data_IF_395691302166
#
_entry.id   IF_395691302166
#
_cell.length_a   1.000
_cell.length_b   1.000
_cell.length_c   1.000
_cell.angle_alpha   90.00
_cell.angle_beta   90.00
_cell.angle_gamma   90.00
#
_symmetry.space_group_name_H-M   'P 1'
#
loop_
_entity.id
_entity.type
_entity.pdbx_description
1 polymer ?
#
# COMPACT_ATOMS: atom_id res chain seq x y z
N UNK A 1 17.41 3.18 -25.72
CA UNK A 1 16.45 3.34 -25.08
C UNK A 1 16.33 1.63 -24.57
N UNK A 2 16.10 1.64 -23.14
CA UNK A 2 15.29 0.32 -22.99
C UNK A 2 13.71 0.05 -23.65
N UNK A 3 13.54 -0.85 -23.36
CA UNK A 3 11.88 -1.07 -23.69
C UNK A 3 11.65 -1.02 -22.00
N UNK A 4 10.25 -0.48 -22.20
CA UNK A 4 9.54 0.22 -20.92
C UNK A 4 9.14 -0.80 -19.99
N UNK A 5 9.53 -1.96 -20.43
CA UNK A 5 8.86 -3.00 -19.72
C UNK A 5 9.95 -3.65 -18.69
N UNK A 6 11.30 -3.30 -18.57
CA UNK A 6 12.62 -3.23 -18.37
C UNK A 6 12.56 -2.71 -16.78
N UNK A 7 12.40 -0.99 -16.77
CA UNK A 7 12.52 -0.24 -15.66
C UNK A 7 10.71 -0.53 -14.95
N UNK A 8 9.98 -0.90 -15.29
CA UNK A 8 8.61 -1.34 -14.48
C UNK A 8 9.19 -2.43 -14.08
N UNK A 9 9.51 -3.68 -14.29
CA UNK A 9 10.13 -5.04 -13.63
C UNK A 9 10.90 -4.88 -12.64
N UNK A 10 12.07 -3.74 -12.92
CA UNK A 10 12.89 -3.69 -11.79
C UNK A 10 12.43 -2.97 -10.89
N UNK A 11 11.36 -2.18 -11.05
CA UNK A 11 10.89 -1.23 -10.02
C UNK A 11 10.28 -1.98 -8.86
N UNK A 12 9.30 -3.03 -9.73
CA UNK A 12 8.27 -3.62 -9.01
C UNK A 12 8.88 -5.04 -8.03
N UNK A 13 10.44 -5.61 -8.56
CA UNK A 13 11.47 -6.31 -7.80
C UNK A 13 11.57 -5.60 -7.08
N UNK A 14 12.40 -4.26 -7.28
CA UNK A 14 13.06 -3.57 -5.67
C UNK A 14 12.06 -3.30 -4.71
N UNK A 15 10.26 -3.30 -4.83
CA UNK A 15 9.68 -3.44 -3.91
C UNK A 15 8.63 -4.65 -3.47
N UNK A 16 9.32 -5.79 -4.15
CA UNK A 16 8.80 -7.06 -3.57
C UNK A 16 9.90 -7.32 -2.88
N UNK A 17 11.73 -6.37 -3.23
CA UNK A 17 12.88 -6.98 -2.34
C UNK A 17 12.79 -6.28 -1.00
N UNK A 18 12.50 -4.99 -0.60
CA UNK A 18 11.69 -4.27 0.36
C UNK A 18 10.92 -4.56 0.94
N UNK A 19 9.59 -5.44 0.27
CA UNK A 19 8.92 -5.85 1.44
C UNK A 19 9.71 -7.30 2.09
N UNK A 20 9.84 -7.72 1.10
CA UNK A 20 10.84 -9.16 1.57
C UNK A 20 11.83 -8.99 2.56
N UNK A 21 12.44 -8.04 2.62
CA UNK A 21 13.54 -7.23 3.59
C UNK A 21 12.89 -7.47 5.14
N UNK A 22 11.50 -6.73 5.05
CA UNK A 22 10.78 -5.99 5.79
C UNK A 22 10.17 -7.42 6.80
N UNK A 23 9.62 -8.11 5.99
CA UNK A 23 9.04 -9.33 6.38
C UNK A 23 9.90 -10.72 7.26
N UNK A 24 11.16 -10.52 6.37
CA UNK A 24 12.60 -11.15 6.53
C UNK A 24 12.31 -10.53 7.84
N UNK A 25 12.79 -9.63 8.85
CA UNK A 25 12.91 -8.87 9.92
C UNK A 25 11.75 -9.35 10.79
N UNK A 26 10.25 -9.21 10.53
CA UNK A 26 9.18 -8.75 11.39
C UNK A 26 9.06 -10.82 11.86
N UNK A 27 9.44 -11.18 10.76
CA UNK A 27 9.01 -12.70 10.96
C UNK A 27 10.12 -13.60 11.37
N UNK A 28 11.47 -13.30 11.60
CA UNK A 28 12.58 -13.94 12.11
C UNK A 28 13.37 -13.67 13.01
N UNK A 29 13.06 -11.96 13.36
CA UNK A 29 13.89 -11.45 14.84
C UNK A 29 12.84 -10.82 15.36
N UNK A 30 11.65 -11.01 15.21
CA UNK A 30 10.60 -10.28 15.93
C UNK A 30 10.32 -9.08 16.58
N UNK A 31 11.32 -7.89 15.28
CA UNK A 31 11.06 -6.65 15.47
C UNK A 31 9.25 -6.02 15.30
N UNK A 32 8.66 -5.14 15.90
CA UNK A 32 7.43 -4.24 15.44
C UNK A 32 7.70 -3.95 14.63
N UNK A 33 6.18 -4.80 13.49
CA UNK A 33 6.03 -4.17 12.12
C UNK A 33 6.14 -2.64 11.67
N UNK A 34 5.80 -1.98 12.84
CA UNK A 34 5.91 -0.76 12.34
C UNK A 34 7.18 0.23 12.49
N UNK A 35 8.41 -0.07 13.62
CA UNK A 35 9.74 0.00 13.35
C UNK A 35 10.61 0.00 11.85
N UNK A 36 10.36 -1.86 11.72
CA UNK A 36 11.10 -2.08 10.42
C UNK A 36 10.34 -1.59 9.08
N UNK A 37 9.14 -0.80 9.06
CA UNK A 37 8.83 -0.39 7.66
C UNK A 37 9.08 0.57 7.77
N UNK A 38 8.72 1.61 8.65
CA UNK A 38 9.64 3.51 9.04
C UNK A 38 10.83 3.00 8.77
N UNK A 39 12.22 2.08 9.19
CA UNK A 39 13.04 2.08 8.74
C UNK A 39 13.50 2.19 7.37
N UNK A 40 12.65 1.00 6.52
CA UNK A 40 12.96 0.79 5.32
C UNK A 40 12.82 1.94 4.85
N UNK A 41 11.67 2.83 5.03
CA UNK A 41 11.07 3.79 4.03
C UNK A 41 12.25 4.69 4.13
N UNK A 42 12.71 5.33 5.28
CA UNK A 42 13.59 6.25 5.75
C UNK A 42 14.69 5.49 4.67
N UNK A 43 15.46 4.37 5.02
CA UNK A 43 16.42 4.07 4.00
C UNK A 43 16.53 3.97 2.79
N UNK A 44 14.94 3.28 1.92
CA UNK A 44 14.65 3.60 0.70
C UNK A 44 14.87 4.49 0.20
N UNK A 45 13.94 5.65 1.11
CA UNK A 45 13.70 7.10 0.71
C UNK A 45 15.44 8.07 0.44
N UNK A 46 16.37 7.18 1.22
CA UNK A 46 17.55 8.06 0.94
C UNK A 46 18.48 7.40 0.24
N UNK A 47 18.03 6.16 -0.26
CA UNK A 47 18.77 5.84 -1.23
C UNK A 47 17.74 6.04 -2.74
N UNK A 48 17.17 6.55 -2.55
CA UNK A 48 16.44 7.07 -3.93
C UNK A 48 16.78 8.78 -4.11
N UNK A 49 17.01 9.11 -3.02
CA UNK A 49 18.08 10.91 -3.16
C UNK A 49 19.06 10.67 -3.39
N UNK A 50 19.93 9.38 -3.01
CA UNK A 50 21.14 9.84 -2.96
C UNK A 50 21.49 9.11 -4.82
N UNK A 51 20.51 8.88 -5.20
CA UNK A 51 20.62 8.02 -6.82
C UNK A 51 19.85 9.35 -7.34
N UNK A 52 19.25 9.96 -7.19
CA UNK A 52 18.65 10.85 -8.30
C UNK A 52 19.03 12.73 -7.31
N UNK A 53 20.37 12.13 -6.89
CA UNK A 53 21.19 13.67 -6.16
C UNK A 53 19.91 14.70 -5.95
N UNK A 54 18.75 14.07 -5.38
CA UNK A 54 17.37 14.92 -5.00
C UNK A 54 16.93 15.84 -5.98
N UNK A 55 17.14 15.74 -7.01
CA UNK A 55 16.22 15.97 -8.18
C UNK A 55 15.59 15.53 -9.14
N UNK A 56 14.14 15.83 -9.29
CA UNK A 56 13.22 15.28 -9.65
C UNK A 56 13.69 15.17 -11.51
N UNK A 57 13.69 13.24 -11.64
CA UNK A 57 13.87 12.92 -13.22
C UNK A 57 12.79 12.76 -13.68
N UNK A 58 12.87 14.10 -14.47
CA UNK A 58 11.73 14.39 -15.70
C UNK A 58 12.18 13.94 -17.04
N UNK A 59 10.74 13.49 -18.06
CA UNK A 59 11.11 13.33 -19.52
C UNK A 59 11.16 11.97 -19.81
N UNK A 60 10.03 11.16 -18.88
CA UNK A 60 9.95 9.59 -19.29
C UNK A 60 9.35 9.55 -20.34
N UNK A 61 9.21 7.97 -20.98
CA UNK A 61 8.88 7.81 -22.30
C UNK A 61 7.75 7.94 -22.50
N UNK A 62 6.90 8.63 -23.83
CA UNK A 62 5.57 8.36 -23.87
C UNK A 62 4.67 6.77 -23.71
N UNK A 63 5.43 5.78 -23.57
CA UNK A 63 4.83 4.45 -23.22
C UNK A 63 4.79 4.78 -21.58
N UNK A 64 5.60 4.69 -21.20
CA UNK A 64 5.36 4.32 -19.59
C UNK A 64 4.66 5.70 -19.19
N UNK A 65 4.24 6.57 -19.58
CA UNK A 65 3.31 7.88 -19.25
C UNK A 65 1.90 7.08 -19.58
N UNK A 66 1.98 6.76 -20.61
CA UNK A 66 0.35 5.68 -20.62
C UNK A 66 0.08 5.13 -19.49
N UNK A 67 0.65 4.23 -18.77
CA UNK A 67 0.33 4.14 -17.46
C UNK A 67 -0.09 4.92 -16.23
N UNK A 68 -0.28 5.98 -16.50
CA UNK A 68 -0.64 7.30 -15.19
C UNK A 68 -1.48 7.92 -16.24
N UNK A 69 -1.22 8.38 -17.21
CA UNK A 69 -1.95 9.52 -18.30
C UNK A 69 -2.76 8.59 -19.78
N UNK A 70 -2.61 7.63 -19.85
CA UNK A 70 -3.44 6.82 -20.63
C UNK A 70 -5.14 6.39 -20.61
N UNK A 71 -5.57 6.34 -21.52
CA UNK A 71 -7.34 5.96 -21.37
C UNK A 71 -7.58 4.99 -22.57
N UNK A 72 -8.48 4.30 -21.97
CA UNK A 72 -8.78 3.35 -22.75
C UNK A 72 -10.66 2.66 -22.63
N UNK A 73 -11.37 3.37 -24.04
CA UNK A 73 -12.58 3.17 -24.25
C UNK A 73 -13.23 4.65 -23.09
N UNK A 74 -12.38 5.62 -22.77
CA UNK A 74 -12.88 6.75 -22.25
C UNK A 74 -12.23 6.82 -20.65
N UNK A 75 -11.98 5.25 -20.72
CA UNK A 75 -11.68 5.34 -18.72
C UNK A 75 -10.27 5.43 -18.57
N UNK A 76 -9.74 6.11 -17.77
CA UNK A 76 -8.82 6.35 -17.65
C UNK A 76 -7.54 5.03 -17.06
N UNK A 77 -6.78 4.64 -17.49
CA UNK A 77 -5.92 3.21 -17.38
C UNK A 77 -5.43 3.39 -15.38
N UNK A 78 -5.19 4.09 -14.96
CA UNK A 78 -5.00 3.84 -13.52
C UNK A 78 -6.12 3.08 -13.00
N UNK A 79 -7.17 3.34 -13.37
CA UNK A 79 -8.50 3.17 -12.73
C UNK A 79 -8.63 1.37 -13.08
N UNK A 80 -8.69 1.49 -14.21
CA UNK A 80 -8.74 0.10 -15.36
C UNK A 80 -7.62 -0.82 -14.08
N UNK A 81 -6.60 -0.31 -14.18
CA UNK A 81 -5.23 -1.53 -13.58
C UNK A 81 -5.77 -1.19 -11.87
N UNK A 82 -6.33 -0.98 -11.01
CA UNK A 82 -6.59 -0.64 -9.68
C UNK A 82 -8.09 -1.39 -9.45
N UNK A 83 -8.96 -1.58 -10.49
CA UNK A 83 -9.88 -2.83 -11.16
C UNK A 83 -9.28 -4.04 -10.78
N UNK A 84 -8.68 -4.03 -11.66
CA UNK A 84 -7.85 -5.50 -12.19
C UNK A 84 -7.14 -5.80 -11.00
N UNK A 85 -6.12 -5.46 -10.10
CA UNK A 85 -5.51 -5.66 -8.71
C UNK A 85 -6.52 -5.58 -7.56
N UNK A 86 -7.68 -5.13 -7.22
CA UNK A 86 -8.68 -5.51 -6.61
C UNK A 86 -9.07 -6.64 -6.67
N UNK A 87 -9.23 -7.39 -8.21
CA UNK A 87 -10.23 -8.47 -8.25
C UNK A 87 -8.94 -9.64 -7.87
N UNK A 88 -7.58 -9.15 -8.26
CA UNK A 88 -6.62 -9.89 -8.12
C UNK A 88 -6.53 -9.71 -6.82
N UNK A 89 -6.27 -9.11 -5.66
CA UNK A 89 -6.21 -9.68 -4.42
C UNK A 89 -7.69 -10.24 -3.79
N UNK A 90 -8.85 -10.46 -4.42
CA UNK A 90 -9.81 -10.65 -3.91
C UNK A 90 -10.20 -11.94 -4.03
N UNK A 91 -9.33 -12.48 -5.41
CA UNK A 91 -9.04 -13.75 -5.25
C UNK A 91 -8.39 -14.67 -4.45
N UNK A 92 -7.23 -13.73 -4.51
CA UNK A 92 -6.13 -14.33 -3.50
C UNK A 92 -5.90 -14.31 -2.02
N UNK A 93 -7.32 -13.59 -1.41
CA UNK A 93 -7.55 -13.63 0.17
C UNK A 93 -8.59 -14.49 0.09
N UNK A 94 -9.94 -14.69 -1.19
CA UNK A 94 -11.19 -15.24 -0.69
C UNK A 94 -10.93 -16.90 -1.28
N UNK A 95 -10.09 -17.30 -2.16
CA UNK A 95 -10.33 -18.12 -3.11
C UNK A 95 -8.89 -19.16 -2.81
N UNK A 96 -7.87 -18.23 -2.12
CA UNK A 96 -7.07 -19.09 -1.82
C UNK A 96 -6.27 -19.63 -0.65
N UNK A 97 -5.58 -20.58 -0.30
CA UNK A 97 -4.83 -20.95 0.83
C UNK A 97 -3.91 -19.89 1.21
N UNK A 98 -3.57 -19.30 0.52
CA UNK A 98 -2.74 -18.22 1.29
C UNK A 98 -3.50 -17.04 2.05
N UNK A 99 -5.16 -16.83 1.59
CA UNK A 99 -5.63 -15.93 2.22
C UNK A 99 -6.16 -17.05 3.55
N UNK A 100 -6.94 -17.81 3.70
CA UNK A 100 -6.69 -18.92 5.17
C UNK A 100 -5.84 -18.68 5.85
N UNK A 101 -4.89 -18.87 5.70
CA UNK A 101 -3.87 -18.59 5.87
C UNK A 101 -3.04 -17.19 6.83
N UNK A 102 -3.14 -16.56 6.15
CA UNK A 102 -3.10 -15.01 6.58
C UNK A 102 -4.28 -14.30 7.70
N UNK A 103 -5.52 -15.03 7.37
CA UNK A 103 -6.62 -14.40 8.02
C UNK A 103 -6.65 -15.29 9.71
N UNK A 104 -5.98 -16.36 9.37
CA UNK A 104 -5.69 -17.21 10.83
C UNK A 104 -4.36 -16.48 11.28
N UNK A 105 -3.20 -16.09 11.06
CA UNK A 105 -2.61 -15.50 11.70
C UNK A 105 -2.61 -14.35 12.38
N UNK A 106 -3.58 -13.96 11.65
CA UNK A 106 -4.16 -12.63 11.57
C UNK A 106 -5.12 -12.82 12.90
N UNK A 107 -5.89 -13.73 13.32
CA UNK A 107 -6.45 -14.07 14.42
C UNK A 107 -5.64 -14.43 15.71
N UNK A 108 -4.61 -15.40 15.65
CA UNK A 108 -4.35 -15.76 16.52
C UNK A 108 -3.07 -16.52 15.82
N UNK A 109 -1.75 -15.42 15.88
CA UNK A 109 -0.75 -16.39 15.66
C UNK A 109 0.27 -17.33 16.20
N UNK A 110 -0.28 -17.85 17.07
CA UNK A 110 0.12 -18.71 18.11
C UNK A 110 -0.60 -20.26 18.00
N UNK A 111 -1.85 -19.82 17.68
CA UNK A 111 -2.37 -21.24 17.17
C UNK A 111 -2.63 -21.75 15.72
N UNK A 112 -2.25 -20.49 14.80
CA UNK A 112 -2.07 -20.69 13.60
C UNK A 112 -0.10 -21.44 13.75
N UNK A 113 0.23 -21.36 14.83
CA UNK A 113 1.51 -22.27 14.43
C UNK A 113 1.51 -23.58 15.15
N UNK A 114 0.50 -23.54 16.31
CA UNK A 114 0.19 -24.91 16.64
C UNK A 114 -0.78 -25.92 15.94
N UNK A 115 -1.03 -25.19 15.04
CA UNK A 115 -2.10 -26.02 13.89
C UNK A 115 -0.95 -26.35 12.13
N UNK A 116 0.24 -26.39 12.65
CA UNK A 116 1.38 -26.30 11.31
C UNK A 116 1.32 -25.80 10.38
N UNK A 117 0.53 -24.16 10.72
CA UNK A 117 1.32 -23.08 9.19
C UNK A 117 2.46 -22.25 9.61
N UNK A 118 3.07 -22.41 8.92
CA UNK A 118 4.72 -21.92 8.84
C UNK A 118 4.67 -20.48 8.96
N UNK A 119 4.12 -19.89 10.33
CA UNK A 119 3.27 -18.39 10.15
C UNK A 119 4.69 -17.41 9.55
N UNK A 120 5.80 -17.84 9.89
CA UNK A 120 7.40 -17.11 9.10
C UNK A 120 6.94 -16.93 8.16
N UNK A 121 6.82 -17.47 6.97
CA UNK A 121 6.74 -17.96 5.40
C UNK A 121 5.71 -17.42 5.08
N UNK A 122 4.96 -17.09 5.89
CA UNK A 122 3.71 -16.41 5.13
C UNK A 122 3.53 -15.04 5.41
N UNK A 123 4.34 -14.89 6.80
CA UNK A 123 4.43 -13.21 6.89
C UNK A 123 5.40 -12.84 5.87
N UNK A 124 6.56 -13.04 6.07
CA UNK A 124 7.24 -12.73 4.89
C UNK A 124 6.60 -12.49 3.37
N UNK A 125 5.68 -13.65 2.83
CA UNK A 125 5.21 -13.02 1.57
C UNK A 125 3.98 -12.36 1.85
N UNK A 126 3.34 -12.06 3.01
CA UNK A 126 2.59 -10.59 3.08
C UNK A 126 3.44 -9.39 2.71
N UNK A 127 4.39 -9.04 3.47
CA UNK A 127 4.97 -8.15 3.03
C UNK A 127 5.81 -7.76 1.69
N UNK A 128 6.44 -8.96 1.17
CA UNK A 128 6.40 -9.55 -0.03
C UNK A 128 5.60 -8.53 -1.38
N UNK A 129 4.03 -9.28 -1.11
CA UNK A 129 2.95 -8.73 -2.10
C UNK A 129 2.56 -7.28 -1.82
N UNK A 130 2.86 -6.61 -0.45
CA UNK A 130 2.54 -5.47 0.29
C UNK A 130 3.61 -4.31 -0.33
N UNK A 131 5.09 -4.28 -0.56
CA UNK A 131 6.37 -3.84 -1.42
C UNK A 131 6.01 -3.91 -2.75
N UNK A 132 5.58 -4.92 -3.44
CA UNK A 132 5.11 -5.49 -5.15
C UNK A 132 4.16 -4.03 -5.28
N UNK A 133 3.02 -4.18 -4.33
CA UNK A 133 1.80 -3.29 -4.51
C UNK A 133 2.22 -2.07 -4.32
N UNK A 134 2.73 -1.51 -3.54
CA UNK A 134 3.44 -0.20 -3.31
C UNK A 134 3.89 0.20 -4.02
N UNK A 135 5.22 -0.61 -4.98
CA UNK A 135 5.73 -0.44 -5.84
C UNK A 135 5.05 0.05 -7.28
N UNK A 136 4.36 -0.65 -7.37
CA UNK A 136 2.95 -0.49 -8.62
C UNK A 136 2.02 0.86 -7.94
N UNK A 137 2.10 1.29 -6.99
CA UNK A 137 1.18 2.89 -6.60
C UNK A 137 2.32 3.70 -7.28
N UNK A 138 3.26 3.23 -6.48
CA UNK A 138 4.36 4.87 -7.45
C UNK A 138 4.76 4.36 -8.53
N UNK A 139 4.90 3.42 -9.39
CA UNK A 139 4.76 3.47 -11.14
C UNK A 139 3.68 4.08 -11.22
N UNK A 140 2.33 3.85 -11.21
CA UNK A 140 0.84 4.79 -11.08
C UNK A 140 1.25 6.06 -11.24
N UNK A 141 1.78 6.62 -9.88
CA UNK A 141 1.80 8.17 -9.55
C UNK A 141 2.83 8.68 -10.03
N UNK A 142 4.61 8.08 -10.35
CA UNK A 142 5.10 8.63 -11.16
C UNK A 142 4.84 9.21 -12.75
N UNK A 143 4.04 7.47 -13.42
CA UNK A 143 3.75 8.12 -15.06
C UNK A 143 2.67 9.14 -14.72
N UNK A 144 1.78 9.08 -14.20
CA UNK A 144 0.85 10.60 -13.72
C UNK A 144 1.33 11.37 -13.94
N UNK A 145 2.11 11.80 -13.34
CA UNK A 145 2.77 13.15 -12.95
C UNK A 145 4.22 13.29 -14.31
N UNK A 146 4.50 12.38 -14.57
CA UNK A 146 5.91 12.17 -15.90
C UNK A 146 6.78 12.74 -15.03
N UNK A 147 7.13 12.59 -13.53
CA UNK A 147 8.00 13.14 -13.15
C UNK A 147 8.41 11.69 -11.61
N UNK A 148 9.63 10.93 -11.79
CA UNK A 148 10.01 10.47 -10.68
C UNK A 148 11.45 11.55 -9.38
N UNK A 149 10.04 11.63 -8.85
CA UNK A 149 11.15 12.43 -7.30
C UNK A 149 11.02 11.79 -6.03
N UNK A 150 12.31 11.52 -5.48
CA UNK A 150 12.17 11.08 -3.79
C UNK A 150 11.30 11.38 -2.92
N UNK A 151 10.65 12.28 -3.49
CA UNK A 151 9.44 13.27 -2.29
C UNK A 151 7.94 12.56 -2.91
N UNK A 152 7.79 11.59 -3.88
CA UNK A 152 6.57 11.47 -4.11
C UNK A 152 5.82 10.57 -3.02
N UNK A 153 4.33 10.43 -2.78
CA UNK A 153 3.80 9.36 -2.54
C UNK A 153 4.43 9.88 -1.05
N UNK A 154 4.64 11.04 -0.42
CA UNK A 154 5.03 11.37 1.03
C UNK A 154 3.31 11.50 1.63
N UNK A 155 3.72 10.52 2.86
CA UNK A 155 2.38 9.75 4.12
C UNK A 155 1.23 9.28 3.17
N UNK A 156 1.54 8.49 1.88
CA UNK A 156 0.85 7.80 1.61
C UNK A 156 0.38 6.87 2.54
N UNK A 157 1.49 6.28 2.92
CA UNK A 157 1.38 5.13 3.52
C UNK A 157 0.27 5.33 4.84
N UNK A 158 0.33 6.12 5.17
CA UNK A 158 -1.06 6.68 5.93
C UNK A 158 -2.54 6.53 5.73
N UNK A 159 -2.64 7.06 4.55
CA UNK A 159 -3.41 7.58 3.31
C UNK A 159 -4.28 6.01 2.95
N UNK A 160 -3.26 5.09 3.36
CA UNK A 160 -3.52 3.84 2.88
C UNK A 160 -3.80 2.84 4.39
N UNK A 161 -3.30 2.89 5.67
CA UNK A 161 -3.78 2.34 6.82
C UNK A 161 -5.28 3.70 7.07
N UNK A 162 -5.48 4.45 6.97
CA UNK A 162 -6.93 5.36 6.56
C UNK A 162 -7.90 4.60 5.98
N UNK A 163 -7.49 4.47 4.87
CA UNK A 163 -8.10 3.94 4.06
C UNK A 163 -8.63 1.78 4.31
N UNK A 164 -7.72 1.51 4.52
CA UNK A 164 -7.63 0.27 5.16
C UNK A 164 -8.80 -0.13 6.46
N UNK A 165 -8.56 1.14 7.46
CA UNK A 165 -9.14 1.18 8.84
C UNK A 165 -10.72 1.43 8.04
N UNK A 166 -10.84 2.34 7.63
CA UNK A 166 -12.61 2.56 7.46
C UNK A 166 -12.77 1.68 6.40
N UNK A 167 -12.44 1.01 5.73
CA UNK A 167 -12.66 -0.25 5.20
C UNK A 167 -12.88 -1.38 5.93
N UNK A 168 -13.06 -1.28 7.04
CA UNK A 168 -13.02 -2.27 8.17
C UNK A 168 -12.31 -3.55 8.55
N UNK A 169 -10.79 -2.98 7.89
CA UNK A 169 -9.56 -4.03 8.38
C UNK A 169 -9.62 -3.54 10.07
N UNK A 170 -9.44 -4.69 10.94
CA UNK A 170 -9.02 -4.41 11.88
C UNK A 170 -7.67 -4.51 12.40
N UNK A 171 -7.29 -3.65 13.31
CA UNK A 171 -5.91 -3.57 13.33
C UNK A 171 -5.32 -4.67 14.79
N UNK A 172 -6.35 -5.01 15.69
CA UNK A 172 -5.61 -6.62 16.26
C UNK A 172 -5.62 -7.39 15.33
N UNK A 173 -6.23 -7.70 13.87
CA UNK A 173 -5.84 -8.84 13.42
C UNK A 173 -7.33 -9.49 13.05
N UNK A 174 -6.81 -10.32 12.17
CA UNK A 174 -7.97 -11.86 11.37
C UNK A 174 -9.43 -11.01 10.88
N UNK A 175 -9.76 -10.20 10.46
CA UNK A 175 -10.82 -9.34 9.95
C UNK A 175 -10.57 -8.14 9.21
N UNK A 176 -11.33 -8.39 8.16
CA UNK A 176 -10.73 -7.26 7.11
C UNK A 176 -11.70 -7.91 5.81
N UNK A 177 -11.99 -7.16 4.53
CA UNK A 177 -12.73 -7.64 3.56
C UNK A 177 -11.74 -6.20 2.19
N UNK A 178 -12.02 -7.20 1.40
CA UNK A 178 -11.30 -6.25 0.15
C UNK A 178 -12.31 -5.12 0.05
N UNK A 179 -13.26 -5.57 -0.55
CA UNK A 179 -14.19 -4.88 -0.78
C UNK A 179 -14.52 -3.46 0.17
N UNK A 180 -14.49 -3.78 1.41
CA UNK A 180 -14.56 -2.59 2.31
C UNK A 180 -13.34 -1.75 2.12
N UNK A 181 -11.86 -2.26 1.63
CA UNK A 181 -11.05 -1.76 1.72
C UNK A 181 -11.03 -0.79 0.49
N UNK A 182 -11.52 -1.23 -0.77
CA UNK A 182 -12.14 -0.32 -1.86
C UNK A 182 -13.03 0.44 -1.72
N UNK A 183 -13.96 0.64 -0.63
CA UNK A 183 -14.88 1.84 -0.48
C UNK A 183 -14.01 2.90 0.23
N UNK A 184 -13.36 2.39 1.52
CA UNK A 184 -12.55 3.31 2.06
C UNK A 184 -10.83 3.79 1.38
N UNK A 185 -10.94 3.12 0.42
CA UNK A 185 -9.59 3.89 0.01
C UNK A 185 -10.48 5.05 -1.37
N UNK A 186 -11.89 4.83 -2.16
CA UNK A 186 -12.18 5.44 -2.49
C UNK A 186 -13.22 6.82 -1.55
N UNK A 187 -13.33 6.33 -0.68
CA UNK A 187 -13.59 7.19 0.20
C UNK A 187 -12.57 8.59 0.88
N UNK A 188 -11.26 7.72 0.98
CA UNK A 188 -9.90 8.84 1.35
C UNK A 188 -9.83 9.60 -0.54
N UNK A 189 -10.45 8.45 -1.09
CA UNK A 189 -9.70 9.72 -2.80
C UNK A 189 -10.62 10.61 -2.80
N UNK A 190 -12.39 10.59 -2.53
CA UNK A 190 -12.85 11.67 -2.53
C UNK A 190 -13.02 12.80 -2.27
N UNK A 191 -12.70 11.93 -0.90
CA UNK A 191 -12.52 13.56 0.02
C UNK A 191 -11.23 14.29 -0.06
N UNK A 192 -9.95 13.50 -0.27
CA UNK A 192 -8.86 14.52 -0.90
C UNK A 192 -9.38 15.26 -2.11
N UNK A 193 -10.01 14.78 -3.24
CA UNK A 193 -10.63 15.73 -4.24
C UNK A 193 -11.35 16.73 -4.10
N UNK A 194 -12.41 16.27 -3.26
CA UNK A 194 -13.08 17.16 -2.83
C UNK A 194 -12.60 18.45 -2.10
N UNK A 195 -11.61 18.26 -1.32
CA UNK A 195 -10.89 19.71 0.01
C UNK A 195 -10.20 20.01 -1.33
N UNK A 196 -9.50 20.30 -2.37
CA UNK A 196 -8.88 20.27 -3.30
C UNK A 196 -9.97 20.82 -4.36
N UNK A 197 -10.95 20.81 -5.16
CA UNK A 197 -12.17 21.62 -5.28
C UNK A 197 -12.38 22.74 -4.36
N UNK A 198 -12.64 22.46 -3.37
CA UNK A 198 -13.03 23.45 -2.48
C UNK A 198 -12.13 24.32 -2.01
N UNK A 199 -10.85 24.13 -2.47
CA UNK A 199 -9.35 25.15 -2.39
C UNK A 199 -9.39 25.12 -0.89
N UNK A 200 -9.48 24.29 -0.43
CA UNK A 200 -8.49 23.88 0.93
C UNK A 200 -7.23 23.42 0.72
N UNK A 201 -6.41 24.50 1.61
CA UNK A 201 -4.93 24.38 1.47
C UNK A 201 -4.53 23.18 1.85
N UNK A 202 -3.23 22.85 0.94
CA UNK A 202 -2.75 21.37 1.60
C UNK A 202 -2.33 20.82 2.57
N UNK A 203 -1.97 22.49 3.90
CA UNK A 203 -1.95 22.25 5.17
C UNK A 203 -2.80 21.59 6.02
N UNK A 204 -4.33 22.48 6.01
CA UNK A 204 -5.40 22.37 6.24
C UNK A 204 -5.86 20.66 6.02
N UNK A 205 -5.91 20.06 4.73
CA UNK A 205 -6.19 18.83 4.12
C UNK A 205 -5.27 18.04 5.05
N UNK A 206 -3.92 17.93 5.55
CA UNK A 206 -3.01 17.35 6.13
C UNK A 206 -3.87 17.07 7.72
N UNK A 207 -4.11 18.19 8.39
CA UNK A 207 -4.46 18.34 9.72
C UNK A 207 -5.94 17.30 9.87
N UNK A 208 -6.99 17.67 9.15
CA UNK A 208 -7.92 16.63 8.56
C UNK A 208 -7.55 15.38 8.23
N UNK A 209 -7.03 14.92 7.74
CA UNK A 209 -6.65 13.64 7.30
C UNK A 209 -6.08 12.92 9.04
N UNK A 210 -5.09 13.39 9.46
CA UNK A 210 -5.01 12.83 10.71
C UNK A 210 -5.76 13.16 11.80
N UNK A 211 -6.78 13.80 11.39
CA UNK A 211 -7.81 13.58 12.87
C UNK A 211 -8.77 12.64 12.64
N UNK A 212 -8.85 12.09 11.15
CA UNK A 212 -9.64 11.18 10.56
C UNK A 212 -9.20 9.67 10.79
N UNK A 213 -7.98 9.79 10.41
CA UNK A 213 -7.07 8.41 10.86
C UNK A 213 -7.31 7.98 12.27
N UNK A 214 -7.27 9.03 13.37
CA UNK A 214 -6.90 8.69 14.63
C UNK A 214 -8.51 8.87 15.05
N UNK A 215 -9.54 9.44 14.38
CA UNK A 215 -10.81 8.97 14.78
C UNK A 215 -11.27 7.36 14.30
N UNK A 216 -10.49 7.00 13.24
CA UNK A 216 -11.19 5.76 12.55
C UNK A 216 -10.64 4.78 13.48
N UNK A 217 -9.54 4.35 13.77
CA UNK A 217 -8.83 3.88 14.16
C UNK A 217 -9.33 3.68 16.17
N UNK A 218 -8.95 4.90 16.20
CA UNK A 218 -9.93 5.00 17.97
C UNK A 218 -11.15 3.75 17.53
N UNK A 219 -12.04 4.62 16.83
CA UNK A 219 -13.31 3.18 16.58
C UNK A 219 -13.51 2.10 16.81
N UNK A 220 -12.29 1.92 15.73
CA UNK A 220 -12.03 0.37 15.57
C UNK A 220 -11.57 -0.07 16.97
N UNK A 221 -10.91 0.15 17.78
CA UNK A 221 -10.22 -0.77 18.88
C UNK A 221 -11.64 -0.57 20.24
N UNK A 222 -12.30 0.39 20.41
CA UNK A 222 -13.52 0.45 20.82
C UNK A 222 -14.51 -0.58 20.69
N UNK A 223 -15.07 -0.67 19.36
CA UNK A 223 -15.78 -1.94 18.54
C UNK A 223 -15.26 -3.04 18.88
N UNK A 224 -14.29 -3.44 18.90
CA UNK A 224 -13.21 -4.42 18.90
C UNK A 224 -12.74 -5.18 20.27
N UNK A 225 -12.58 -4.05 21.35
CA UNK A 225 -12.21 -4.25 22.62
C UNK A 225 -13.80 -4.42 23.11
N UNK A 226 -14.65 -4.15 22.69
CA UNK A 226 -15.97 -4.85 23.25
C UNK A 226 -16.46 -6.53 22.93
N UNK A 227 -15.70 -6.85 22.05
CA UNK A 227 -16.18 -8.30 21.20
C UNK A 227 -15.27 -9.34 21.75
N UNK A 228 -14.11 -8.66 22.64
CA UNK A 228 -13.21 -9.98 23.67
C UNK A 228 -13.97 -9.76 24.71
#
# INVERSE_FOLDING_TARGET
MLPVVVPIVVGLAIGALCGGINGFFVAKTGIPPFIATLGMMIVARGAAMIYSDGRPVSSLTPEYNFIGQGEIFGIPFPVILFAIMAVLCYILLNHTRFGKYVYAIGGNEQAAHVSGINVSKYKILVYILGGAMSALAALVLSARISSGQPGLGNMFELDAIAAATIGGVSHSGGIGTIQGTVVGALIIGVLNNGLDLLNVSAYWQMVIKGVIIVAAVAFDMRKNARKS
#
